data_IF_872697655071
#
_entry.id   IF_872697655071
#
_cell.length_a   1.000
_cell.length_b   1.000
_cell.length_c   1.000
_cell.angle_alpha   90.00
_cell.angle_beta   90.00
_cell.angle_gamma   90.00
#
_symmetry.space_group_name_H-M   'P 1'
#
loop_
_entity.id
_entity.type
_entity.pdbx_description
1 polymer ?
#
# COMPACT_ATOMS: atom_id res chain seq x y z
N UNK A 1 -40.79 18.40 0.52
CA UNK A 1 -39.18 18.56 0.21
C UNK A 1 -39.16 17.41 -0.50
N UNK A 2 -38.46 17.08 -1.32
CA UNK A 2 -37.43 15.85 -1.65
C UNK A 2 -37.04 15.43 -0.71
N UNK A 3 -36.62 14.28 0.02
CA UNK A 3 -35.64 13.44 0.93
C UNK A 3 -34.41 14.23 0.47
N UNK A 4 -33.76 14.32 -0.47
CA UNK A 4 -32.72 13.85 -1.26
C UNK A 4 -32.44 14.86 -2.30
N UNK A 5 -32.21 16.31 -1.87
CA UNK A 5 -31.75 17.46 -2.81
C UNK A 5 -30.31 17.14 -3.27
N UNK A 6 -29.93 16.69 -2.70
CA UNK A 6 -28.42 16.37 -3.17
C UNK A 6 -28.75 15.70 -4.58
N UNK A 7 -29.29 15.08 -5.29
CA UNK A 7 -29.37 14.21 -6.79
C UNK A 7 -30.04 15.35 -7.53
N UNK A 8 -30.67 16.41 -7.19
CA UNK A 8 -31.03 17.30 -8.10
C UNK A 8 -30.22 18.39 -8.37
N UNK A 9 -28.93 18.05 -8.48
CA UNK A 9 -27.71 18.70 -8.75
C UNK A 9 -27.65 19.10 -10.39
N UNK A 10 -27.87 18.23 -10.71
CA UNK A 10 -27.76 17.68 -12.27
C UNK A 10 -29.21 18.38 -12.96
N UNK A 11 -30.22 18.63 -12.40
CA UNK A 11 -31.41 19.27 -12.99
C UNK A 11 -31.24 20.79 -12.92
N UNK A 12 -30.72 21.20 -11.76
CA UNK A 12 -30.81 22.85 -10.84
C UNK A 12 -29.51 23.30 -12.48
N UNK A 13 -28.88 22.53 -13.35
CA UNK A 13 -28.14 23.06 -13.85
C UNK A 13 -28.84 23.73 -14.85
N UNK A 14 -29.66 22.80 -15.10
CA UNK A 14 -30.33 23.04 -16.41
C UNK A 14 -31.89 24.44 -16.57
N UNK A 15 -31.38 24.82 -15.59
CA UNK A 15 -32.64 25.93 -15.11
C UNK A 15 -32.19 27.22 -15.36
N UNK A 16 -32.40 28.29 -15.69
CA UNK A 16 -32.28 29.43 -16.28
C UNK A 16 -31.46 30.19 -15.14
N UNK A 17 -31.12 31.10 -15.72
CA UNK A 17 -30.27 32.04 -15.03
C UNK A 17 -30.83 32.83 -13.75
N UNK A 18 -32.21 33.24 -14.09
CA UNK A 18 -32.97 33.63 -13.04
C UNK A 18 -32.83 32.69 -11.47
N UNK A 19 -33.33 31.66 -11.89
CA UNK A 19 -33.34 30.41 -10.70
C UNK A 19 -32.29 30.08 -10.25
N UNK A 20 -30.82 29.84 -10.96
CA UNK A 20 -29.88 29.96 -10.47
C UNK A 20 -29.03 31.23 -9.39
N UNK A 21 -29.78 32.31 -9.88
CA UNK A 21 -29.47 33.27 -9.05
C UNK A 21 -30.19 33.65 -7.39
N UNK A 22 -31.25 33.16 -7.40
CA UNK A 22 -32.60 32.50 -6.34
C UNK A 22 -31.61 31.65 -5.53
N UNK A 23 -31.54 30.48 -5.56
CA UNK A 23 -30.57 29.69 -5.46
C UNK A 23 -29.49 29.67 -4.61
N UNK A 24 -28.48 30.85 -5.44
CA UNK A 24 -27.33 31.31 -4.64
C UNK A 24 -27.40 31.87 -3.51
N UNK A 25 -28.57 32.38 -3.40
CA UNK A 25 -28.71 33.59 -2.07
C UNK A 25 -28.89 32.49 -0.93
N UNK A 26 -29.95 31.88 -1.25
CA UNK A 26 -30.45 30.84 0.06
C UNK A 26 -29.68 29.53 -0.19
N UNK A 27 -28.78 29.51 -0.12
CA UNK A 27 -28.14 28.16 -0.59
C UNK A 27 -27.69 26.96 0.85
N UNK A 28 -28.55 26.91 1.49
CA UNK A 28 -28.70 25.60 2.52
C UNK A 28 -27.82 24.30 2.22
N UNK A 29 -27.88 24.23 0.89
CA UNK A 29 -26.99 22.53 0.23
C UNK A 29 -25.56 23.19 0.62
N UNK A 30 -24.48 22.62 0.61
CA UNK A 30 -23.19 22.25 0.15
C UNK A 30 -22.94 22.65 -1.91
N UNK A 31 -21.64 23.28 -1.83
CA UNK A 31 -21.54 23.61 -3.41
C UNK A 31 -21.58 21.84 -4.02
N UNK A 32 -22.17 22.10 -4.98
CA UNK A 32 -21.67 20.93 -6.03
C UNK A 32 -20.59 20.56 -6.87
N UNK A 33 -19.58 20.29 -6.99
CA UNK A 33 -18.59 20.29 -8.28
C UNK A 33 -19.01 20.43 -9.39
N UNK A 34 -18.37 21.61 -9.98
CA UNK A 34 -18.69 21.25 -11.35
C UNK A 34 -17.55 20.49 -12.44
N UNK A 35 -18.32 20.00 -13.20
CA UNK A 35 -17.75 19.18 -14.00
C UNK A 35 -16.32 19.34 -14.46
N UNK A 36 -15.07 18.35 -14.59
CA UNK A 36 -14.04 19.28 -14.61
C UNK A 36 -12.91 19.33 -16.20
N UNK A 37 -14.07 19.44 -17.18
CA UNK A 37 -13.60 19.78 -18.82
C UNK A 37 -12.62 20.82 -18.73
N UNK A 38 -11.59 20.12 -19.66
CA UNK A 38 -10.40 20.87 -20.06
C UNK A 38 -9.26 21.52 -18.52
N UNK A 39 -9.78 20.93 -17.24
CA UNK A 39 -8.65 21.12 -16.54
C UNK A 39 -7.71 19.35 -16.05
N UNK A 40 -6.76 19.80 -15.50
CA UNK A 40 -5.34 18.69 -15.58
C UNK A 40 -6.29 17.78 -14.60
N UNK A 41 -6.34 16.27 -14.10
CA UNK A 41 -7.33 15.76 -13.51
C UNK A 41 -6.24 15.25 -12.30
N UNK A 42 -7.15 15.26 -11.32
CA UNK A 42 -6.38 14.98 -9.96
C UNK A 42 -5.82 13.52 -9.75
N UNK A 43 -4.77 13.35 -9.21
CA UNK A 43 -4.55 12.02 -9.04
C UNK A 43 -5.55 10.60 -8.32
N UNK A 44 -6.18 11.50 -7.68
CA UNK A 44 -7.45 10.36 -7.22
C UNK A 44 -8.12 10.14 -8.66
N UNK A 45 -8.63 10.79 -9.19
CA UNK A 45 -9.56 10.62 -10.44
C UNK A 45 -8.72 10.05 -11.60
N UNK A 46 -7.24 9.78 -11.77
CA UNK A 46 -6.72 8.79 -12.07
C UNK A 46 -6.65 7.33 -11.69
N UNK A 47 -6.80 7.24 -10.20
CA UNK A 47 -6.71 5.98 -9.97
C UNK A 47 -8.03 5.11 -9.49
N UNK A 48 -9.00 5.85 -9.73
CA UNK A 48 -10.31 5.69 -9.70
C UNK A 48 -11.30 6.37 -10.86
N UNK A 49 -12.77 5.75 -10.49
CA UNK A 49 -13.71 6.17 -11.58
C UNK A 49 -14.50 6.91 -11.29
N UNK A 50 -14.36 8.44 -12.19
CA UNK A 50 -15.05 9.85 -11.41
C UNK A 50 -15.60 10.43 -12.24
N UNK A 51 -16.17 9.88 -13.62
CA UNK A 51 -16.73 10.53 -15.06
C UNK A 51 -17.47 12.33 -14.86
N UNK A 52 -16.50 12.52 -15.32
CA UNK A 52 -16.12 13.96 -15.22
C UNK A 52 -16.03 14.74 -14.11
N UNK A 53 -16.12 14.30 -12.61
CA UNK A 53 -16.43 14.96 -11.38
C UNK A 53 -14.43 14.92 -10.86
N UNK A 54 -14.30 16.05 -10.37
CA UNK A 54 -12.92 16.28 -9.61
C UNK A 54 -13.54 17.44 -8.14
N UNK A 55 -12.18 17.25 -7.83
CA UNK A 55 -11.92 18.45 -6.53
C UNK A 55 -12.22 19.64 -7.21
N UNK A 56 -12.62 20.48 -6.84
CA UNK A 56 -13.20 21.73 -7.30
C UNK A 56 -12.94 22.81 -5.99
N UNK A 57 -12.69 24.23 -6.13
CA UNK A 57 -12.36 25.08 -4.98
C UNK A 57 -13.62 26.22 -5.30
N UNK A 58 -14.29 26.73 -4.17
CA UNK A 58 -14.99 27.69 -4.66
C UNK A 58 -14.70 28.24 -3.04
N UNK A 59 -14.99 30.24 -2.91
CA UNK A 59 -14.41 30.82 -2.24
C UNK A 59 -16.29 31.40 -1.55
N UNK A 60 -15.97 31.05 -0.28
CA UNK A 60 -16.83 31.23 0.79
C UNK A 60 -16.81 32.92 1.08
N UNK A 61 -17.53 33.67 1.34
CA UNK A 61 -17.91 35.16 1.25
C UNK A 61 -18.35 35.11 2.59
N UNK A 62 -17.69 35.27 3.51
CA UNK A 62 -17.85 35.90 4.86
C UNK A 62 -18.88 37.05 5.17
N UNK A 63 -20.20 37.10 6.37
CA UNK A 63 -20.97 38.28 6.03
C UNK A 63 -19.65 39.92 6.16
N UNK A 64 -18.35 39.68 6.79
CA UNK A 64 -17.59 40.79 7.00
C UNK A 64 -16.59 40.93 5.12
N UNK A 65 -17.40 40.34 3.95
CA UNK A 65 -16.64 40.30 3.48
C UNK A 65 -15.35 39.70 2.77
N UNK A 66 -14.59 39.02 3.42
CA UNK A 66 -13.48 37.98 4.08
C UNK A 66 -13.99 36.84 3.11
N UNK A 67 -13.05 36.83 2.32
CA UNK A 67 -13.32 35.47 0.94
C UNK A 67 -11.91 34.29 1.38
N UNK A 68 -13.10 33.03 2.03
CA UNK A 68 -11.90 32.08 2.05
C UNK A 68 -12.15 30.62 1.63
N UNK A 69 -11.03 30.04 0.90
CA UNK A 69 -11.16 29.30 -0.39
C UNK A 69 -11.14 27.89 0.29
N UNK A 70 -12.79 27.13 0.03
CA UNK A 70 -12.81 25.58 0.47
C UNK A 70 -12.88 25.32 -0.55
N UNK A 71 -12.24 24.20 -0.36
CA UNK A 71 -12.24 22.66 -1.53
C UNK A 71 -13.90 22.30 -1.01
N UNK A 72 -13.82 21.60 -2.57
CA UNK A 72 -15.08 20.44 -2.68
C UNK A 72 -14.43 19.36 -3.18
N UNK A 73 -14.57 18.32 -2.42
CA UNK A 73 -14.62 17.32 -2.58
C UNK A 73 -15.97 16.35 -3.29
N UNK A 74 -15.85 15.39 -4.11
CA UNK A 74 -17.09 14.43 -5.09
C UNK A 74 -17.69 13.47 -3.83
N UNK A 75 -18.34 12.98 -3.61
CA UNK A 75 -19.10 11.98 -3.33
C UNK A 75 -18.08 10.71 -4.42
N UNK A 76 -17.27 10.17 -2.91
CA UNK A 76 -16.35 9.05 -3.54
C UNK A 76 -16.94 7.62 -2.78
N UNK A 77 -17.14 6.49 -2.98
CA UNK A 77 -17.65 5.66 -2.11
C UNK A 77 -15.98 4.48 -2.80
N UNK A 78 -15.80 3.03 -2.30
CA UNK A 78 -15.23 2.05 -2.40
C UNK A 78 -16.38 1.04 -3.02
N UNK A 79 -16.14 0.41 -3.66
CA UNK A 79 -17.37 -0.46 -4.29
C UNK A 79 -16.58 -1.33 -5.32
N UNK A 80 -17.43 -2.97 -5.16
CA UNK A 80 -16.50 -3.95 -5.66
C UNK A 80 -18.03 -4.16 -7.02
N UNK A 81 -16.94 -4.15 -8.00
CA UNK A 81 -17.45 -4.04 -9.48
C UNK A 81 -17.41 -5.41 -10.20
N UNK A 82 -18.66 -6.22 -10.84
CA UNK A 82 -18.75 -7.10 -11.25
C UNK A 82 -18.15 -6.85 -12.70
N UNK A 83 -17.32 -7.65 -13.58
CA UNK A 83 -16.75 -6.90 -14.62
C UNK A 83 -17.13 -8.32 -15.88
N UNK A 84 -17.71 -8.96 -16.82
CA UNK A 84 -18.09 -10.36 -17.45
C UNK A 84 -17.19 -10.36 -18.49
N UNK A 85 -16.90 -8.94 -18.73
CA UNK A 85 -15.87 -8.87 -19.87
C UNK A 85 -14.51 -9.11 -19.30
N UNK A 86 -14.00 -8.74 -18.35
CA UNK A 86 -12.44 -8.46 -17.26
C UNK A 86 -12.63 -10.40 -16.71
N UNK A 87 -13.88 -11.17 -16.82
CA UNK A 87 -14.18 -12.14 -15.80
C UNK A 87 -13.60 -11.85 -14.69
N UNK A 88 -14.07 -11.35 -14.31
CA UNK A 88 -13.44 -11.41 -12.24
C UNK A 88 -14.36 -9.72 -11.86
N UNK A 89 -14.73 -9.88 -10.57
CA UNK A 89 -15.14 -9.05 -9.45
C UNK A 89 -13.72 -7.93 -9.42
N UNK A 90 -14.00 -6.75 -9.85
CA UNK A 90 -13.05 -5.48 -9.71
C UNK A 90 -13.47 -5.12 -7.60
N UNK A 91 -12.18 -5.55 -7.14
CA UNK A 91 -12.33 -5.51 -5.69
C UNK A 91 -11.87 -3.58 -5.24
N UNK A 92 -12.77 -2.89 -4.17
CA UNK A 92 -12.54 -1.69 -3.88
C UNK A 92 -11.93 -0.77 -4.83
N UNK A 93 -12.76 -0.79 -5.85
CA UNK A 93 -12.52 0.27 -6.72
C UNK A 93 -12.74 1.89 -5.77
N UNK A 94 -12.14 2.97 -6.05
CA UNK A 94 -12.96 4.36 -6.01
C UNK A 94 -13.52 5.07 -6.81
N UNK A 95 -15.43 5.19 -6.57
CA UNK A 95 -15.75 5.59 -7.56
C UNK A 95 -16.73 6.43 -7.47
N UNK A 96 -16.64 7.60 -8.07
CA UNK A 96 -17.63 8.52 -7.59
C UNK A 96 -19.60 8.26 -7.79
N UNK A 97 -20.45 9.21 -7.34
CA UNK A 97 -21.93 8.54 -7.49
C UNK A 97 -22.05 9.51 -8.87
N UNK A 98 -21.75 10.21 -9.62
CA UNK A 98 -21.77 9.95 -11.07
C UNK A 98 -21.59 8.79 -11.95
N UNK A 99 -20.30 8.38 -11.45
CA UNK A 99 -19.83 7.13 -12.44
C UNK A 99 -20.45 6.05 -11.94
N UNK A 100 -21.32 5.72 -10.88
CA UNK A 100 -22.03 4.94 -11.01
C UNK A 100 -23.16 4.79 -11.23
N UNK A 101 -24.01 6.18 -11.49
CA UNK A 101 -25.11 6.40 -12.29
C UNK A 101 -24.88 6.12 -13.65
N UNK A 102 -23.89 6.40 -14.30
CA UNK A 102 -23.43 6.47 -15.73
C UNK A 102 -22.89 4.83 -16.22
N UNK A 103 -22.74 4.26 -15.13
CA UNK A 103 -23.03 2.75 -15.49
C UNK A 103 -23.84 2.33 -15.58
N UNK A 104 -24.70 2.43 -14.71
CA UNK A 104 -25.94 2.19 -14.56
C UNK A 104 -27.23 2.84 -15.90
N UNK A 105 -26.77 3.56 -16.48
CA UNK A 105 -27.27 4.64 -17.61
C UNK A 105 -26.70 3.50 -18.90
N UNK A 106 -25.44 2.92 -18.96
CA UNK A 106 -24.90 2.28 -19.54
C UNK A 106 -24.95 0.54 -19.86
N UNK A 107 -26.65 0.63 -19.01
CA UNK A 107 -26.47 -0.88 -18.81
C UNK A 107 -25.50 -1.88 -18.13
N UNK A 108 -24.55 -1.33 -17.39
CA UNK A 108 -23.41 -2.09 -16.80
C UNK A 108 -22.19 -1.60 -16.75
N UNK A 109 -21.30 -2.14 -16.05
CA UNK A 109 -19.61 -1.74 -16.31
C UNK A 109 -18.62 -1.81 -17.20
N UNK A 110 -19.21 -2.74 -18.44
CA UNK A 110 -18.56 -3.02 -19.50
C UNK A 110 -19.07 -2.10 -20.40
N UNK A 111 -20.21 -2.04 -20.70
CA UNK A 111 -20.79 -1.18 -21.56
C UNK A 111 -20.05 0.58 -21.34
N UNK A 112 -20.26 0.69 -19.86
CA UNK A 112 -20.08 1.97 -19.64
C UNK A 112 -18.06 1.96 -19.75
N UNK A 113 -17.59 0.95 -19.48
CA UNK A 113 -16.17 1.44 -20.02
C UNK A 113 -15.57 1.63 -21.40
N UNK A 114 -16.98 0.72 -22.10
CA UNK A 114 -16.50 0.51 -23.78
C UNK A 114 -16.79 1.81 -24.46
N UNK A 115 -18.26 2.46 -24.01
CA UNK A 115 -19.13 3.83 -24.89
C UNK A 115 -18.86 4.86 -24.15
N UNK A 116 -18.20 5.36 -23.40
CA UNK A 116 -17.90 6.32 -22.61
C UNK A 116 -16.76 7.01 -23.37
N UNK A 117 -16.83 8.33 -23.16
CA UNK A 117 -15.84 8.98 -24.26
C UNK A 117 -14.91 9.19 -23.13
N UNK A 118 -12.94 9.18 -23.74
CA UNK A 118 -12.28 9.56 -22.61
C UNK A 118 -12.22 11.15 -21.92
N UNK A 119 -12.47 11.61 -22.39
CA UNK A 119 -13.01 12.83 -21.89
C UNK A 119 -13.96 12.63 -20.66
N UNK A 120 -14.60 11.67 -20.84
CA UNK A 120 -15.82 11.84 -19.88
C UNK A 120 -15.35 10.58 -18.90
N UNK A 121 -14.41 9.78 -19.17
CA UNK A 121 -13.95 8.55 -18.60
C UNK A 121 -12.88 9.12 -17.23
N UNK A 122 -12.03 10.27 -17.71
CA UNK A 122 -11.08 10.75 -17.13
C UNK A 122 -9.94 10.02 -16.44
N UNK A 123 -10.00 9.05 -16.35
CA UNK A 123 -9.40 7.98 -15.55
C UNK A 123 -7.89 7.44 -16.65
N UNK A 124 -6.32 6.94 -15.83
CA UNK A 124 -6.23 6.14 -16.68
C UNK A 124 -6.37 4.93 -16.04
N UNK A 125 -6.62 4.72 -14.90
CA UNK A 125 -7.17 3.09 -14.84
C UNK A 125 -8.34 2.69 -15.48
N UNK A 126 -9.56 3.20 -16.05
CA UNK A 126 -10.65 3.52 -16.36
C UNK A 126 -10.05 2.74 -18.34
N UNK A 127 -9.42 3.99 -18.88
CA UNK A 127 -8.61 3.82 -20.52
C UNK A 127 -7.75 2.26 -20.33
N UNK A 128 -6.94 1.75 -18.71
CA UNK A 128 -6.06 0.93 -19.32
C UNK A 128 -7.18 -0.63 -18.98
N UNK A 129 -8.42 -0.40 -18.60
CA UNK A 129 -9.37 -1.48 -18.49
C UNK A 129 -9.72 -1.41 -19.84
N UNK A 130 -10.43 -0.43 -20.90
CA UNK A 130 -10.59 -0.17 -21.98
C UNK A 130 -10.23 -1.18 -22.73
N UNK A 131 -8.66 -0.54 -22.77
CA UNK A 131 -7.39 -0.92 -23.59
C UNK A 131 -7.28 -2.96 -23.37
N UNK A 132 -7.32 -3.35 -21.63
CA UNK A 132 -7.59 -4.58 -21.62
C UNK A 132 -8.53 -5.63 -22.46
N UNK A 133 -10.02 -4.46 -22.02
CA UNK A 133 -11.20 -4.85 -22.54
C UNK A 133 -11.47 -5.14 -24.15
N UNK A 134 -10.79 -4.42 -25.35
CA UNK A 134 -10.73 -4.54 -26.83
C UNK A 134 -9.60 -5.44 -26.48
N UNK A 135 -8.58 -5.94 -26.20
CA UNK A 135 -7.91 -6.84 -25.99
C UNK A 135 -8.47 -8.39 -25.75
N UNK A 136 -9.02 -8.37 -25.09
CA UNK A 136 -10.24 -9.72 -24.64
C UNK A 136 -11.23 -9.81 -26.40
N UNK A 137 -11.80 -8.82 -26.56
CA UNK A 137 -12.55 -8.82 -28.03
C UNK A 137 -11.40 -9.14 -29.12
N UNK A 138 -10.41 -8.73 -28.90
CA UNK A 138 -9.93 -8.90 -30.32
C UNK A 138 -9.03 -10.79 -30.23
N UNK A 139 -9.09 -11.26 -29.04
CA UNK A 139 -8.08 -12.52 -28.80
C UNK A 139 -9.48 -13.04 -27.74
N UNK A 140 -10.16 -13.79 -28.17
CA UNK A 140 -11.07 -14.76 -27.14
C UNK A 140 -10.43 -16.01 -26.26
N UNK A 141 -9.54 -16.12 -26.88
CA UNK A 141 -8.84 -17.56 -26.59
C UNK A 141 -7.88 -16.92 -25.31
N UNK A 142 -7.66 -16.00 -24.99
CA UNK A 142 -6.53 -15.63 -24.38
C UNK A 142 -7.96 -14.91 -22.89
N UNK A 143 -8.80 -14.82 -23.23
CA UNK A 143 -9.79 -14.89 -22.09
C UNK A 143 -10.66 -15.63 -21.99
N UNK A 144 -10.38 -17.10 -22.70
CA UNK A 144 -10.98 -18.58 -21.71
C UNK A 144 -10.15 -18.57 -21.21
N UNK A 145 -9.11 -18.56 -21.24
CA UNK A 145 -8.08 -19.06 -20.04
C UNK A 145 -8.20 -18.24 -18.66
N UNK A 146 -8.95 -17.48 -18.40
CA UNK A 146 -9.59 -17.27 -16.90
C UNK A 146 -7.72 -16.68 -16.29
N UNK A 147 -7.07 -15.95 -16.91
CA UNK A 147 -5.99 -15.14 -16.10
C UNK A 147 -6.33 -13.68 -15.58
N UNK A 148 -5.66 -13.27 -14.79
CA UNK A 148 -6.09 -11.77 -14.10
C UNK A 148 -5.83 -11.02 -15.09
N UNK A 149 -6.68 -9.87 -15.20
CA UNK A 149 -6.31 -8.87 -15.93
C UNK A 149 -5.83 -8.28 -15.97
N UNK A 150 -5.09 -7.78 -15.02
CA UNK A 150 -3.61 -7.20 -14.49
C UNK A 150 -2.62 -8.02 -15.13
N UNK A 151 -2.47 -8.89 -15.71
CA UNK A 151 -1.28 -9.54 -16.44
C UNK A 151 -1.20 -9.37 -17.46
N UNK A 152 -2.40 -8.32 -18.25
CA UNK A 152 -2.36 -7.37 -19.57
C UNK A 152 -2.76 -6.33 -18.90
N UNK A 153 -2.20 -6.02 -18.07
CA UNK A 153 -2.58 -3.92 -18.09
C UNK A 153 -1.56 -3.09 -18.50
N UNK A 154 0.02 -3.66 -18.16
CA UNK A 154 0.74 -3.10 -19.44
C UNK A 154 0.25 -3.66 -20.97
N UNK A 155 1.29 -2.33 -21.91
CA UNK A 155 1.14 -2.00 -23.28
C UNK A 155 1.82 -3.24 -23.59
N UNK A 156 3.20 -3.62 -23.33
CA UNK A 156 4.06 -4.49 -23.63
C UNK A 156 3.89 -5.87 -23.14
N UNK A 157 2.66 -6.49 -22.03
CA UNK A 157 1.91 -7.36 -21.76
C UNK A 157 1.25 -8.00 -22.91
N UNK A 158 0.30 -6.83 -23.54
CA UNK A 158 -0.84 -6.85 -24.52
C UNK A 158 0.22 -7.14 -25.62
N UNK A 159 1.36 -6.69 -26.47
CA UNK A 159 1.93 -6.95 -27.39
C UNK A 159 3.03 -8.76 -27.46
N UNK A 160 2.72 -8.86 -26.62
CA UNK A 160 3.78 -10.70 -26.12
C UNK A 160 2.96 -10.82 -25.36
N UNK A 161 1.65 -11.46 -25.29
CA UNK A 161 0.96 -12.48 -24.41
C UNK A 161 1.29 -13.42 -23.93
N UNK A 162 2.15 -14.43 -24.97
CA UNK A 162 2.78 -15.45 -24.21
C UNK A 162 3.61 -15.22 -23.28
N UNK A 163 4.69 -14.39 -23.45
CA UNK A 163 5.51 -13.91 -22.32
C UNK A 163 4.83 -13.35 -21.17
N UNK A 164 3.81 -12.87 -21.13
CA UNK A 164 2.89 -12.51 -20.07
C UNK A 164 2.27 -13.54 -19.20
N UNK A 165 1.73 -14.81 -20.02
CA UNK A 165 1.30 -15.69 -19.46
C UNK A 165 2.40 -16.36 -18.88
N UNK A 166 3.62 -17.04 -19.33
CA UNK A 166 4.77 -17.53 -18.94
C UNK A 166 5.00 -17.18 -17.51
N UNK A 167 5.20 -15.59 -17.44
CA UNK A 167 5.83 -15.19 -16.21
C UNK A 167 4.52 -14.92 -14.79
N UNK A 168 3.61 -14.91 -15.68
CA UNK A 168 2.33 -15.20 -14.64
C UNK A 168 2.41 -16.42 -13.90
N UNK A 169 2.51 -17.64 -14.56
CA UNK A 169 2.69 -19.27 -14.33
C UNK A 169 3.76 -19.45 -13.39
N UNK A 170 5.22 -18.93 -13.91
CA UNK A 170 6.03 -18.64 -12.67
C UNK A 170 6.17 -18.01 -12.07
N UNK A 171 5.45 -16.84 -11.67
CA UNK A 171 5.35 -16.10 -10.29
C UNK A 171 4.50 -16.96 -9.56
N UNK A 172 2.92 -17.73 -10.07
CA UNK A 172 2.05 -18.60 -9.14
C UNK A 172 2.87 -19.62 -8.45
N UNK A 173 3.37 -20.17 -9.23
CA UNK A 173 4.20 -21.37 -9.26
C UNK A 173 5.62 -21.16 -8.05
N UNK A 174 6.17 -20.25 -7.86
CA UNK A 174 6.97 -19.85 -6.80
C UNK A 174 6.19 -19.27 -5.71
N UNK A 175 5.17 -18.16 -5.83
CA UNK A 175 4.29 -18.37 -4.32
C UNK A 175 3.40 -19.23 -3.66
N UNK A 176 3.25 -20.73 -4.53
CA UNK A 176 2.76 -21.85 -4.33
C UNK A 176 3.85 -22.75 -3.39
N UNK A 177 4.91 -22.43 -3.99
CA UNK A 177 6.40 -23.18 -3.44
C UNK A 177 6.71 -22.41 -1.83
N UNK A 178 6.34 -20.95 -1.41
CA UNK A 178 6.22 -19.93 -0.82
C UNK A 178 5.26 -20.57 0.56
N UNK A 179 4.26 -20.78 -0.06
CA UNK A 179 2.98 -21.23 1.32
C UNK A 179 3.03 -22.37 1.34
N UNK A 180 3.61 -23.34 0.37
CA UNK A 180 4.04 -24.74 1.08
C UNK A 180 4.96 -24.70 1.97
N UNK A 181 5.97 -24.15 1.90
CA UNK A 181 7.06 -24.31 3.14
C UNK A 181 6.24 -23.11 4.15
N UNK A 182 5.39 -22.11 3.99
CA UNK A 182 4.89 -21.50 5.25
C UNK A 182 4.12 -22.29 5.92
N UNK A 183 2.62 -23.40 5.12
CA UNK A 183 1.72 -24.22 5.70
C UNK A 183 3.34 -25.92 6.38
N UNK A 184 3.98 -25.67 6.20
CA UNK A 184 5.08 -26.83 6.13
C UNK A 184 5.80 -26.35 7.72
N UNK A 185 6.05 -24.91 7.87
CA UNK A 185 6.13 -24.73 8.66
C UNK A 185 5.30 -24.61 9.83
N UNK A 186 4.05 -24.60 9.87
CA UNK A 186 3.14 -24.17 10.89
C UNK A 186 2.14 -25.69 11.22
N UNK A 187 2.68 -26.55 10.30
CA UNK A 187 1.19 -27.84 10.41
C UNK A 187 2.50 -29.05 11.57
N UNK A 188 1.75 -29.86 12.35
CA UNK A 188 1.91 -29.90 13.57
C UNK A 188 2.92 -30.88 13.06
N UNK A 189 2.76 -31.93 11.79
CA UNK A 189 3.33 -33.31 11.49
C UNK A 189 4.29 -32.82 10.64
N UNK A 190 4.98 -31.84 10.86
CA UNK A 190 6.25 -31.20 9.83
C UNK A 190 7.38 -31.52 10.68
N UNK A 191 8.15 -32.51 10.27
CA UNK A 191 9.22 -33.05 10.93
C UNK A 191 10.17 -32.32 9.80
N UNK A 192 10.96 -31.27 10.51
CA UNK A 192 11.97 -30.81 10.04
C UNK A 192 12.86 -31.66 9.17
N UNK A 193 13.64 -31.73 7.92
CA UNK A 193 14.43 -32.30 7.22
C UNK A 193 15.78 -32.94 8.66
N UNK A 194 15.01 -34.22 8.24
CA UNK A 194 16.75 -35.09 9.25
C UNK A 194 17.94 -34.60 9.07
N UNK A 195 18.30 -34.55 7.84
CA UNK A 195 19.71 -33.82 7.87
C UNK A 195 19.66 -32.39 8.14
N UNK A 196 20.77 -32.18 9.14
CA UNK A 196 20.81 -30.70 9.92
C UNK A 196 20.03 -30.55 11.17
N UNK A 197 19.83 -31.44 12.03
CA UNK A 197 19.13 -30.86 12.69
C UNK A 197 19.82 -30.42 14.06
N UNK A 198 20.88 -30.44 14.20
CA UNK A 198 22.38 -30.05 14.83
C UNK A 198 22.16 -29.14 15.12
N UNK A 199 21.82 -27.66 15.77
CA UNK A 199 22.44 -26.61 15.59
C UNK A 199 24.06 -26.56 15.60
N UNK A 200 24.88 -26.19 14.47
CA UNK A 200 26.30 -26.23 14.59
C UNK A 200 26.77 -25.48 15.88
N UNK A 201 27.57 -26.70 16.76
CA UNK A 201 27.73 -26.18 17.73
C UNK A 201 28.84 -25.65 17.41
N UNK A 202 28.78 -24.58 17.99
CA UNK A 202 29.53 -23.00 17.93
C UNK A 202 31.25 -24.22 18.60
N UNK A 203 32.02 -24.48 17.72
CA UNK A 203 33.25 -24.70 18.25
C UNK A 203 33.42 -23.85 19.28
N UNK A 204 33.65 -24.06 21.14
CA UNK A 204 34.08 -23.40 21.84
C UNK A 204 35.65 -23.53 21.99
N UNK A 205 36.10 -22.63 21.83
CA UNK A 205 37.76 -22.54 22.24
C UNK A 205 37.35 -23.17 23.41
N UNK A 206 37.75 -24.59 23.40
CA UNK A 206 38.56 -25.22 24.24
C UNK A 206 39.72 -24.90 24.73
N UNK A 207 39.99 -23.85 25.70
CA UNK A 207 41.11 -23.41 26.02
C UNK A 207 42.77 -24.20 25.15
N UNK A 208 43.13 -23.77 24.81
CA UNK A 208 44.96 -24.46 24.45
C UNK A 208 45.38 -24.39 26.08
N UNK A 209 44.53 -25.53 26.58
CA UNK A 209 45.63 -26.17 27.48
C UNK A 209 46.68 -27.20 26.54
N UNK A 210 47.35 -26.90 26.24
CA UNK A 210 48.84 -27.57 26.36
C UNK A 210 49.85 -26.88 25.49
N UNK A 211 51.16 -26.69 25.85
CA UNK A 211 52.25 -26.77 25.47
C UNK A 211 52.48 -25.14 25.48
N UNK A 212 53.06 -24.53 26.35
CA UNK A 212 54.76 -23.83 26.67
C UNK A 212 55.56 -24.81 27.73
N UNK A 213 56.17 -25.60 27.55
CA UNK A 213 57.51 -26.04 28.09
C UNK A 213 58.14 -24.80 28.06
N UNK A 214 57.83 -24.02 29.53
CA UNK A 214 58.87 -23.13 29.85
C UNK A 214 59.83 -23.98 31.48
N UNK A 215 60.88 -24.30 30.82
CA UNK A 215 61.94 -24.44 32.02
C UNK A 215 62.00 -23.79 33.02
N UNK A 216 61.60 -24.32 34.49
CA UNK A 216 61.69 -23.56 35.64
C UNK A 216 62.95 -23.07 36.10
N UNK A 217 63.14 -21.62 35.18
CA UNK A 217 64.20 -20.94 35.72
C UNK A 217 63.77 -20.23 37.20
N UNK A 218 65.00 -20.45 38.40
CA UNK A 218 64.59 -20.47 39.72
C UNK A 218 65.14 -18.69 39.78
N UNK A 219 64.78 -17.80 39.94
CA UNK A 219 64.96 -16.64 40.69
C UNK A 219 63.50 -15.53 41.05
N UNK A 220 63.64 -15.63 42.34
CA UNK A 220 62.76 -15.04 42.89
C UNK A 220 63.01 -13.55 43.04
N UNK A 221 61.72 -12.78 42.85
CA UNK A 221 61.48 -11.66 43.73
C UNK A 221 59.59 -11.04 42.93
N UNK A 222 59.00 -10.72 43.91
CA UNK A 222 57.86 -9.91 44.12
C UNK A 222 57.75 -9.41 42.91
N UNK A 223 56.34 -9.99 42.54
CA UNK A 223 55.31 -9.17 41.87
C UNK A 223 53.79 -9.43 42.10
N UNK A 224 53.19 -9.54 43.22
CA UNK A 224 52.29 -10.27 43.36
C UNK A 224 51.11 -9.14 42.24
N UNK A 225 49.81 -9.67 42.46
CA UNK A 225 48.45 -9.18 41.88
C UNK A 225 48.38 -7.85 41.00
N UNK A 226 48.56 -8.19 39.17
CA UNK A 226 47.37 -7.36 38.88
C UNK A 226 47.58 -8.12 37.19
N UNK A 227 47.22 -9.40 37.29
CA UNK A 227 47.31 -10.27 36.12
C UNK A 227 46.37 -11.11 36.84
N UNK A 228 44.79 -10.96 36.37
CA UNK A 228 44.35 -11.85 35.73
C UNK A 228 42.23 -11.19 35.38
N UNK A 229 42.35 -9.78 35.38
CA UNK A 229 41.08 -9.53 34.59
C UNK A 229 41.56 -9.14 33.28
N UNK A 230 42.36 -9.42 32.66
CA UNK A 230 42.12 -9.05 31.21
C UNK A 230 42.41 -10.32 30.64
N UNK A 231 42.57 -11.51 31.24
CA UNK A 231 41.90 -13.15 31.19
C UNK A 231 40.48 -13.44 31.03
N UNK A 232 39.85 -12.82 31.70
CA UNK A 232 38.19 -13.01 31.65
C UNK A 232 37.42 -12.11 30.25
N UNK A 233 38.51 -11.39 29.79
CA UNK A 233 37.82 -10.05 28.79
C UNK A 233 37.55 -11.03 27.74
N UNK A 234 35.64 -11.47 27.54
CA UNK A 234 35.34 -12.13 26.50
C UNK A 234 36.25 -11.41 25.02
N UNK A 235 36.35 -12.14 24.70
CA UNK A 235 37.22 -12.01 23.18
C UNK A 235 36.14 -12.28 22.02
N UNK A 236 35.19 -10.96 21.97
CA UNK A 236 34.33 -10.78 21.18
C UNK A 236 34.96 -10.43 19.79
N UNK A 237 34.62 -11.71 18.84
CA UNK A 237 35.26 -11.86 17.30
C UNK A 237 35.35 -10.22 16.67
N UNK A 238 33.93 -10.00 16.64
CA UNK A 238 33.55 -8.71 16.06
C UNK A 238 34.31 -7.63 16.56
N UNK A 239 35.08 -7.55 17.59
CA UNK A 239 35.82 -6.78 17.98
C UNK A 239 37.82 -6.27 17.39
N UNK A 240 37.35 -7.69 16.66
CA UNK A 240 38.96 -8.06 15.92
C UNK A 240 38.68 -7.92 14.61
N UNK A 241 39.48 -6.87 14.31
CA UNK A 241 39.52 -6.90 12.84
C UNK A 241 38.00 -5.39 12.58
N UNK A 242 38.55 -4.23 11.19
CA UNK A 242 37.23 -3.89 10.59
C UNK A 242 35.11 -4.78 10.86
N UNK A 243 35.47 -5.69 11.66
CA UNK A 243 34.10 -6.30 11.32
C UNK A 243 32.76 -5.86 12.06
N UNK A 244 33.13 -4.91 13.15
CA UNK A 244 32.00 -4.29 13.78
C UNK A 244 30.93 -3.86 12.95
N UNK A 245 31.13 -3.23 11.71
CA UNK A 245 30.21 -2.64 10.66
C UNK A 245 29.33 -4.14 10.04
N UNK A 246 29.93 -5.02 9.65
CA UNK A 246 29.09 -6.02 9.18
C UNK A 246 28.13 -6.74 10.44
N UNK A 247 28.46 -6.91 11.31
CA UNK A 247 28.17 -7.39 12.90
C UNK A 247 26.69 -6.25 13.30
N UNK A 248 27.39 -5.29 13.11
CA UNK A 248 26.37 -4.18 13.33
C UNK A 248 25.33 -4.01 12.42
N UNK A 249 25.43 -4.10 10.98
CA UNK A 249 24.42 -4.44 9.98
C UNK A 249 23.48 -5.99 10.30
N UNK A 250 23.96 -7.16 10.53
CA UNK A 250 23.84 -8.26 11.37
C UNK A 250 22.53 -8.35 12.26
N UNK A 251 23.19 -7.42 12.94
CA UNK A 251 22.28 -6.64 14.53
C UNK A 251 20.83 -6.07 13.93
N UNK A 252 20.86 -5.29 13.21
CA UNK A 252 20.24 -4.18 12.30
C UNK A 252 19.06 -5.14 11.31
N UNK A 253 19.30 -6.36 10.92
CA UNK A 253 18.67 -7.18 10.03
C UNK A 253 17.74 -8.35 11.00
N UNK A 254 18.48 -8.78 11.96
CA UNK A 254 18.37 -9.79 13.11
C UNK A 254 17.10 -8.72 13.91
N UNK A 255 17.12 -7.43 14.08
CA UNK A 255 16.01 -6.62 14.72
C UNK A 255 14.65 -7.08 14.01
N UNK A 256 14.99 -7.60 12.59
CA UNK A 256 13.81 -7.83 11.90
C UNK A 256 12.79 -8.84 12.69
N UNK A 257 12.90 -9.46 13.30
CA UNK A 257 12.85 -10.75 13.49
C UNK A 257 11.32 -10.70 14.80
N UNK A 258 11.57 -9.50 15.18
CA UNK A 258 10.18 -8.98 16.14
C UNK A 258 9.05 -8.25 15.33
N UNK A 259 9.86 -7.70 14.28
CA UNK A 259 8.98 -7.28 13.05
C UNK A 259 8.00 -7.98 12.20
N UNK A 260 8.94 -9.40 12.12
CA UNK A 260 8.31 -10.51 11.29
C UNK A 260 7.08 -10.98 11.72
N UNK A 261 7.09 -11.25 13.45
CA UNK A 261 5.54 -11.71 14.06
C UNK A 261 4.36 -10.90 14.19
N UNK A 262 4.65 -9.60 13.54
CA UNK A 262 3.22 -9.21 13.53
C UNK A 262 2.16 -9.54 12.28
N UNK A 263 1.42 -10.69 12.79
CA UNK A 263 0.76 -11.63 11.90
C UNK A 263 -0.61 -10.66 10.87
N UNK A 264 -0.17 -10.43 10.07
CA UNK A 264 -1.14 -9.23 8.84
C UNK A 264 -2.77 -9.61 8.87
N UNK A 265 -2.79 -11.15 9.51
CA UNK A 265 -4.09 -11.79 9.55
C UNK A 265 -5.08 -11.25 10.28
N UNK A 266 -4.95 -10.78 11.47
CA UNK A 266 -5.67 -10.71 12.73
C UNK A 266 -6.97 -9.14 12.16
N UNK A 267 -7.37 -9.72 11.34
CA UNK A 267 -8.90 -8.77 10.90
C UNK A 267 -9.17 -7.82 12.11
N UNK A 268 -8.72 -7.74 13.15
CA UNK A 268 -9.02 -6.67 14.17
C UNK A 268 -8.00 -6.48 15.22
N UNK A 269 -6.92 -6.64 14.94
CA UNK A 269 -5.47 -6.57 15.94
C UNK A 269 -4.88 -5.04 15.41
N UNK A 270 -5.11 -3.89 16.17
CA UNK A 270 -4.63 -2.25 15.61
C UNK A 270 -5.94 -1.57 14.88
N UNK A 271 -6.65 -1.41 15.75
CA UNK A 271 -7.35 -0.30 15.26
C UNK A 271 -6.81 0.48 15.67
N UNK A 272 -5.40 1.31 14.67
CA UNK A 272 -4.57 2.42 15.32
C UNK A 272 -5.60 3.61 15.32
N UNK A 273 -5.60 4.29 16.57
CA UNK A 273 -6.58 5.24 16.60
C UNK A 273 -6.52 6.66 15.56
N UNK A 274 -7.25 6.88 15.48
CA UNK A 274 -7.73 8.35 15.13
C UNK A 274 -6.67 9.27 15.68
N UNK A 275 -5.46 9.87 14.84
CA UNK A 275 -4.99 10.53 15.25
C UNK A 275 -3.74 10.94 14.40
N UNK A 276 -4.26 11.48 13.09
CA UNK A 276 -3.67 11.70 11.89
C UNK A 276 -3.17 13.50 12.59
N UNK A 277 -2.23 13.57 13.25
CA UNK A 277 -1.27 14.68 13.72
C UNK A 277 0.01 15.05 12.99
N UNK A 278 -0.21 15.75 12.27
CA UNK A 278 0.76 16.65 10.68
C UNK A 278 2.18 15.82 10.71
N UNK A 279 2.43 14.66 9.48
CA UNK A 279 3.56 14.75 8.80
C UNK A 279 4.02 15.81 8.43
N UNK A 280 4.99 16.79 8.54
CA UNK A 280 5.60 17.60 8.01
C UNK A 280 6.08 16.78 6.85
N UNK A 281 7.27 18.10 6.08
CA UNK A 281 8.04 18.00 4.69
C UNK A 281 9.62 16.48 5.34
N UNK A 282 9.57 16.80 6.71
CA UNK A 282 10.79 15.94 6.73
C UNK A 282 11.22 15.35 7.89
N UNK A 283 10.46 14.16 8.05
CA UNK A 283 10.42 13.04 9.08
C UNK A 283 11.66 13.22 10.46
N UNK A 284 12.23 13.88 10.39
CA UNK A 284 13.72 14.16 11.34
C UNK A 284 13.90 14.57 12.42
N UNK A 285 12.51 15.09 12.82
CA UNK A 285 12.10 15.54 14.50
C UNK A 285 11.29 15.23 14.94
N UNK A 286 11.01 14.43 16.25
CA UNK A 286 9.86 14.27 17.12
C UNK A 286 9.78 15.33 17.92
N UNK A 287 8.50 15.74 17.77
CA UNK A 287 8.30 16.59 18.83
C UNK A 287 7.32 16.33 20.23
N UNK A 288 8.06 16.55 20.77
CA UNK A 288 7.63 16.62 22.61
C UNK A 288 5.85 16.59 22.17
N UNK A 289 5.35 16.00 23.07
CA UNK A 289 3.72 16.14 23.00
C UNK A 289 3.31 17.33 24.21
N UNK A 290 2.70 17.88 23.08
CA UNK A 290 2.14 19.06 23.85
C UNK A 290 1.18 18.61 25.58
N UNK A 291 1.59 19.36 26.64
CA UNK A 291 0.73 18.62 27.68
C UNK A 291 -0.92 18.76 28.26
N UNK A 292 -1.40 18.81 27.35
CA UNK A 292 -2.93 19.55 27.10
C UNK A 292 -4.08 17.96 26.45
N UNK A 293 -3.14 16.83 26.37
CA UNK A 293 -3.46 15.76 26.25
C UNK A 293 -4.54 15.36 27.06
N UNK A 294 -5.59 15.70 27.08
CA UNK A 294 -6.66 14.51 28.10
C UNK A 294 -7.84 13.55 27.81
N UNK A 295 -7.36 11.93 27.81
CA UNK A 295 -8.29 11.06 27.48
C UNK A 295 -9.58 11.18 28.12
N UNK A 296 -10.42 11.18 26.94
CA UNK A 296 -11.74 10.83 27.13
C UNK A 296 -11.56 8.81 26.57
#
# INVERSE_FOLDING_TARGET
>A
MPRHACLFGKYLRLNGFVQRKGFKKNQIIHPIPVKAYGRVPSAASQTGLYHDEDFNYYSKVAFSLKRTRIKLRPNVVKKDIESNLLNTTLTNVRVTTSAIHAMTQAGGFDNYILNTTPEQLRSQLGERMRSVAYFYKQFPDIRAMQLPWKVFYSERSRKDPAYAIYKHQMAKARAQQLEQREQQRYSPFYLPPTHGLMPERQPFREDIADSVDVAPSNDAADTSEALNDTQRKLELWWKHGNNEASFRQKLGNATGFDQAHVDTNMLHAYRKGGARGGGGPHGKAVRRSSKTFHPR
#
